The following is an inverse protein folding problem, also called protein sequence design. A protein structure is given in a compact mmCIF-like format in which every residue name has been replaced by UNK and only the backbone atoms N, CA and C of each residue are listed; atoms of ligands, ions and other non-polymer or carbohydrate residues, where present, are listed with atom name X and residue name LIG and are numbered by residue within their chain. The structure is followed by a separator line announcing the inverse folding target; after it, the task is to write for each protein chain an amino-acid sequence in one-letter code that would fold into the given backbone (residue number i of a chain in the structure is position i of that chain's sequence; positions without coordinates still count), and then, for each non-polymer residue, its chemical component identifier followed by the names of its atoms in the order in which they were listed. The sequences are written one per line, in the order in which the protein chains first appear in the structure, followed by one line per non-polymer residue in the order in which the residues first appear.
data_IF_200181113706
#
_entry.id   IF_200181113706
#
_cell.length_a   1.000
_cell.length_b   1.000
_cell.length_c   1.000
_cell.angle_alpha   90.00
_cell.angle_beta   90.00
_cell.angle_gamma   90.00
#
_symmetry.space_group_name_H-M   'P 1'
#
loop_
_entity.id
_entity.type
_entity.pdbx_description
1 polymer ?
#
# COMPACT_ATOMS: atom_id res chain seq x y z
N UNK A 1 -14.40 -0.80 -10.45
CA UNK A 1 -14.54 -1.66 -9.02
C UNK A 1 -13.72 -0.13 -8.41
N UNK A 2 -14.12 0.41 -6.95
CA UNK A 2 -13.50 1.32 -6.34
C UNK A 2 -12.88 0.65 -5.45
N UNK A 3 -11.92 1.08 -4.95
CA UNK A 3 -10.66 0.18 -3.97
C UNK A 3 -10.52 1.57 -2.96
N UNK A 4 -10.56 1.16 -1.69
CA UNK A 4 -10.89 2.54 -0.42
C UNK A 4 -9.96 1.69 0.30
N UNK A 5 -8.69 2.67 0.94
CA UNK A 5 -8.17 2.17 2.15
C UNK A 5 -8.69 3.36 3.30
N UNK A 6 -9.02 3.11 4.38
CA UNK A 6 -8.94 3.45 5.73
C UNK A 6 -7.66 3.56 6.63
N UNK A 7 -7.93 4.30 7.59
CA UNK A 7 -6.95 4.47 8.99
C UNK A 7 -7.81 4.95 10.03
N UNK A 8 -7.42 4.95 10.82
CA UNK A 8 -8.26 5.40 12.74
C UNK A 8 -7.07 6.62 12.92
N UNK A 9 -7.41 7.97 13.24
CA UNK A 9 -6.37 8.85 13.58
C UNK A 9 -7.66 9.20 14.76
N UNK A 10 -6.87 10.34 15.36
CA UNK A 10 -7.30 11.27 16.72
C UNK A 10 -7.76 12.73 16.49
N UNK A 11 -9.16 12.48 16.50
CA UNK A 11 -9.77 13.76 15.72
C UNK A 11 -9.40 14.49 17.78
N UNK A 12 -9.89 16.00 17.79
CA UNK A 12 -9.75 16.59 18.82
C UNK A 12 -10.57 16.21 19.94
N UNK A 13 -11.37 15.54 19.49
CA UNK A 13 -12.64 14.82 20.65
C UNK A 13 -12.87 13.70 20.62
N UNK A 14 -12.07 12.74 20.08
CA UNK A 14 -12.36 11.27 19.81
C UNK A 14 -11.48 11.08 18.37
N UNK A 15 -11.95 9.99 17.81
CA UNK A 15 -11.63 9.93 16.86
C UNK A 15 -12.09 10.22 15.41
N UNK A 16 -11.10 10.01 13.95
CA UNK A 16 -11.81 10.17 12.56
C UNK A 16 -11.47 8.69 12.17
N UNK A 17 -12.45 8.35 11.42
CA UNK A 17 -11.78 7.33 10.47
C UNK A 17 -11.65 8.18 9.08
N UNK A 18 -10.59 8.03 8.59
CA UNK A 18 -9.78 8.70 7.21
C UNK A 18 -10.22 7.49 6.06
N UNK A 19 -10.60 7.92 4.72
CA UNK A 19 -10.38 6.61 3.99
C UNK A 19 -9.41 7.84 2.72
N UNK A 20 -9.24 7.15 2.09
CA UNK A 20 -8.71 7.15 0.42
C UNK A 20 -9.00 6.15 -0.70
N UNK A 21 -8.65 6.83 -1.81
CA UNK A 21 -8.92 5.75 -2.82
C UNK A 21 -7.24 5.35 -3.57
N UNK A 22 -7.05 4.93 -4.22
CA UNK A 22 -5.61 4.71 -4.96
C UNK A 22 -5.29 4.88 -6.38
N UNK A 23 -6.39 5.14 -6.57
CA UNK A 23 -6.96 5.43 -8.22
C UNK A 23 -7.76 6.22 -8.74
N UNK A 24 -8.53 7.31 -7.43
CA UNK A 24 -9.38 8.64 -7.23
C UNK A 24 -8.71 9.26 -6.38
N UNK A 25 -8.63 10.77 -6.89
CA UNK A 25 -8.09 11.88 -6.24
C UNK A 25 -9.23 12.30 -5.20
N UNK A 26 -9.00 12.11 -3.71
CA UNK A 26 -9.99 12.13 -2.86
C UNK A 26 -9.84 11.60 -1.58
N UNK A 27 -9.91 12.50 -0.28
CA UNK A 27 -9.59 12.00 0.99
C UNK A 27 -10.87 12.05 1.50
N UNK A 28 -11.65 11.26 2.24
CA UNK A 28 -12.79 11.63 3.11
C UNK A 28 -12.75 11.35 4.38
N UNK A 29 -13.66 12.10 5.39
CA UNK A 29 -13.19 11.62 7.32
C UNK A 29 -14.84 11.65 7.83
N UNK A 30 -14.73 10.52 8.47
CA UNK A 30 -15.98 10.84 9.46
C UNK A 30 -15.67 10.69 11.04
N UNK A 31 -16.43 11.48 11.90
CA UNK A 31 -16.23 11.30 13.37
C UNK A 31 -17.47 10.52 13.96
N UNK A 32 -17.12 10.20 15.17
CA UNK A 32 -18.46 10.00 15.93
C UNK A 32 -19.54 11.05 15.87
N UNK A 33 -20.74 10.64 15.55
CA UNK A 33 -21.66 11.86 15.95
C UNK A 33 -22.26 12.31 14.28
N UNK A 34 -21.30 12.31 13.72
CA UNK A 34 -21.70 12.78 12.21
C UNK A 34 -22.18 11.58 11.04
N UNK A 35 -23.33 12.26 10.64
CA UNK A 35 -24.12 11.18 10.06
C UNK A 35 -24.00 11.68 8.42
N UNK A 36 -22.40 11.92 8.03
CA UNK A 36 -21.90 11.96 6.55
C UNK A 36 -20.12 11.99 7.03
N UNK A 37 -19.91 11.69 5.63
CA UNK A 37 -18.30 11.57 5.03
C UNK A 37 -18.15 12.93 4.92
N UNK A 38 -17.08 13.67 5.39
CA UNK A 38 -16.99 14.57 4.75
C UNK A 38 -15.45 14.65 3.72
N UNK A 39 -15.53 15.45 2.86
CA UNK A 39 -14.46 15.49 2.01
C UNK A 39 -13.47 16.69 1.99
N UNK A 40 -12.25 16.13 3.13
CA UNK A 40 -11.40 16.88 3.19
C UNK A 40 -10.34 17.12 2.33
N UNK A 41 -9.92 16.08 1.13
CA UNK A 41 -9.02 16.70 0.35
C UNK A 41 -10.21 16.41 -1.01
N UNK A 42 -9.86 17.05 -1.99
CA UNK A 42 -10.66 16.73 -3.13
C UNK A 42 -9.69 16.12 -4.07
N UNK A 43 -8.31 16.94 -4.64
CA UNK A 43 -7.59 16.84 -5.39
C UNK A 43 -6.04 16.11 -5.11
N UNK A 44 -6.19 15.30 -4.00
CA UNK A 44 -5.35 14.85 -3.61
C UNK A 44 -5.20 13.18 -3.85
N UNK A 45 -4.06 12.51 -4.57
CA UNK A 45 -3.81 11.35 -4.93
C UNK A 45 -2.10 10.61 -4.03
N UNK A 46 -2.56 9.44 -3.66
CA UNK A 46 -1.21 9.04 -2.37
C UNK A 46 -1.04 7.68 -3.12
N UNK A 47 0.24 8.17 -2.92
CA UNK A 47 1.20 6.63 -3.44
C UNK A 47 1.12 5.67 -2.21
N UNK A 48 1.09 6.09 -1.30
CA UNK A 48 1.41 5.22 0.03
C UNK A 48 0.42 6.16 1.00
N UNK A 49 0.59 5.72 2.18
CA UNK A 49 -0.08 6.60 3.43
C UNK A 49 -0.11 5.35 4.78
N UNK A 50 0.34 6.09 5.44
CA UNK A 50 0.85 5.69 7.03
C UNK A 50 -0.14 5.76 8.26
N UNK A 51 -0.64 5.68 8.86
CA UNK A 51 -1.57 6.18 10.64
C UNK A 51 -0.25 6.16 10.93
N UNK A 52 0.01 7.21 11.87
CA UNK A 52 1.40 7.08 12.91
C UNK A 52 0.88 8.34 14.04
N UNK A 53 1.28 7.97 15.26
CA UNK A 53 1.19 8.71 16.62
C UNK A 53 -0.75 9.57 16.08
N UNK A 54 -1.51 8.89 16.01
CA UNK A 54 -2.81 9.44 15.61
C UNK A 54 -2.99 10.13 14.65
N UNK A 55 -2.01 10.25 13.54
CA UNK A 55 -2.02 11.04 12.83
C UNK A 55 -2.65 10.32 11.64
N UNK A 56 -2.87 10.71 10.05
CA UNK A 56 -2.12 9.89 8.73
C UNK A 56 -1.59 11.05 7.86
N UNK A 57 -0.25 10.07 7.55
CA UNK A 57 0.21 10.74 6.63
C UNK A 57 0.75 9.90 5.04
N UNK A 58 1.07 10.75 4.53
CA UNK A 58 0.73 10.32 2.95
C UNK A 58 1.90 10.74 1.69
N UNK A 59 2.32 9.61 0.74
CA UNK A 59 3.52 10.48 -0.35
C UNK A 59 2.35 10.62 -1.06
N UNK A 60 2.48 11.98 -1.63
CA UNK A 60 1.63 12.61 -2.68
C UNK A 60 2.34 12.12 -4.09
N UNK A 61 1.10 11.72 -5.35
CA UNK A 61 1.80 10.99 -6.45
C UNK A 61 1.91 11.95 -7.22
N UNK A 62 1.93 13.23 -6.82
CA UNK A 62 2.11 14.05 -8.07
C UNK A 62 4.14 15.24 -8.42
N UNK A 63 4.30 14.96 -6.47
CA UNK A 63 4.95 15.72 -5.83
C UNK A 63 5.86 15.35 -5.04
N UNK A 64 6.21 14.22 -4.73
CA UNK A 64 7.18 13.14 -3.99
C UNK A 64 7.30 14.48 -3.00
N UNK A 65 6.57 14.81 -2.29
CA UNK A 65 6.05 14.99 -0.79
C UNK A 65 5.33 13.92 0.12
N UNK A 66 6.26 13.98 1.48
CA UNK A 66 5.48 13.46 2.41
C UNK A 66 4.65 14.49 3.27
N UNK A 67 3.42 14.75 2.91
CA UNK A 67 1.91 15.47 3.50
C UNK A 67 1.40 14.72 5.25
N UNK A 68 0.95 15.29 6.07
CA UNK A 68 0.11 15.50 6.75
C UNK A 68 -1.36 15.25 5.70
N UNK A 69 -2.06 14.41 5.60
CA UNK A 69 -3.37 13.84 5.54
C UNK A 69 -4.44 14.61 6.31
N UNK A 70 -4.28 13.99 7.20
CA UNK A 70 -5.45 14.03 8.82
C UNK A 70 -4.49 14.98 10.22
N UNK A 71 -4.53 15.08 10.69
CA UNK A 71 -5.64 16.33 10.58
C UNK A 71 -5.70 17.35 9.65
N UNK A 72 -6.69 17.61 9.00
CA UNK A 72 -6.83 18.40 7.60
C UNK A 72 -6.14 19.91 7.96
N UNK A 73 -5.27 20.20 6.92
CA UNK A 73 -4.55 21.61 6.70
C UNK A 73 -4.92 22.20 5.50
N UNK A 74 -4.82 23.32 5.33
CA UNK A 74 -5.33 24.21 4.54
C UNK A 74 -4.30 24.30 3.52
N UNK A 75 -2.86 23.76 3.54
CA UNK A 75 -2.33 23.72 2.15
C UNK A 75 -1.31 22.45 2.23
N UNK A 76 -1.83 21.30 3.01
CA UNK A 76 -1.35 20.30 3.12
C UNK A 76 -0.14 20.28 3.89
N UNK A 77 0.22 20.38 5.27
CA UNK A 77 1.71 20.61 5.75
C UNK A 77 2.57 19.25 4.65
N UNK A 78 3.67 19.83 4.86
CA UNK A 78 4.69 18.89 4.11
C UNK A 78 5.64 18.72 5.06
N UNK A 79 5.70 17.13 5.87
CA UNK A 79 6.23 17.23 6.68
C UNK A 79 8.02 16.61 6.10
N UNK A 80 8.28 16.59 4.69
CA UNK A 80 9.33 15.60 4.08
C UNK A 80 9.24 16.44 2.88
N UNK A 81 10.58 16.64 2.53
CA UNK A 81 10.31 16.53 0.81
C UNK A 81 11.54 15.26 0.43
N UNK A 82 11.31 14.50 -0.61
CA UNK A 82 11.96 13.54 -1.04
C UNK A 82 13.00 14.11 -1.86
N UNK A 83 14.54 13.72 -1.40
CA UNK A 83 15.49 14.51 -2.78
C UNK A 83 15.51 14.41 -4.45
N UNK A 84 15.23 15.30 -5.38
CA UNK A 84 14.65 14.92 -6.57
C UNK A 84 16.28 14.41 -7.05
N UNK A 85 17.38 14.23 -6.40
CA UNK A 85 18.61 13.39 -6.88
C UNK A 85 17.82 12.13 -6.59
N UNK A 86 17.64 11.54 -6.41
CA UNK A 86 16.54 10.20 -6.01
C UNK A 86 15.87 9.61 -6.68
N UNK A 87 16.26 9.35 -8.15
CA UNK A 87 15.92 8.76 -9.10
C UNK A 87 14.70 9.38 -9.95
N UNK A 88 14.10 9.04 -10.80
CA UNK A 88 13.10 9.43 -12.02
C UNK A 88 12.13 9.48 -11.14
N UNK A 89 11.06 10.55 -11.64
CA UNK A 89 10.14 10.71 -10.31
C UNK A 89 8.91 9.72 -10.75
N UNK A 90 8.81 9.50 -12.08
CA UNK A 90 7.60 8.86 -12.23
C UNK A 90 7.59 7.25 -12.56
N UNK A 91 9.13 6.19 -11.89
CA UNK A 91 9.36 4.70 -11.70
C UNK A 91 9.86 4.49 -10.44
N UNK A 92 9.95 5.72 -9.45
CA UNK A 92 10.17 5.02 -7.99
C UNK A 92 8.82 4.56 -7.79
N UNK A 93 9.22 3.66 -6.83
CA UNK A 93 8.00 3.29 -5.70
C UNK A 93 8.43 3.67 -4.55
N UNK A 94 7.42 4.49 -3.63
CA UNK A 94 7.43 5.26 -2.07
C UNK A 94 6.37 3.96 -1.40
N UNK A 95 7.28 3.58 -0.57
CA UNK A 95 6.39 2.98 1.07
C UNK A 95 6.61 3.76 2.17
N UNK A 96 5.81 4.11 3.07
CA UNK A 96 5.87 4.59 4.55
C UNK A 96 5.03 3.56 5.26
N UNK A 97 5.88 2.94 6.08
CA UNK A 97 6.23 2.13 7.42
C UNK A 97 6.46 2.87 8.63
N UNK A 98 5.24 2.02 9.36
CA UNK A 98 5.67 2.41 11.00
C UNK A 98 6.63 1.02 11.61
N UNK A 99 8.02 1.48 12.27
CA UNK A 99 8.56 0.26 12.73
C UNK A 99 9.03 0.82 13.72
N UNK A 100 8.53 0.10 15.20
CA UNK A 100 9.20 0.37 16.17
C UNK A 100 9.13 2.01 16.81
N UNK A 101 8.32 2.86 16.42
CA UNK A 101 7.89 3.86 16.98
C UNK A 101 8.58 5.04 16.08
N UNK A 102 8.91 4.29 14.90
CA UNK A 102 9.38 5.78 13.67
C UNK A 102 8.58 5.12 12.14
N UNK A 103 9.06 6.38 11.88
CA UNK A 103 8.27 6.62 10.58
C UNK A 103 8.92 6.51 9.37
N UNK A 104 9.11 5.19 8.70
CA UNK A 104 9.74 5.05 7.29
C UNK A 104 9.55 5.05 5.99
N UNK A 105 10.70 5.73 5.43
CA UNK A 105 10.10 5.92 3.72
C UNK A 105 11.14 5.03 2.87
N UNK A 106 10.36 4.32 2.83
CA UNK A 106 11.46 3.05 1.77
C UNK A 106 11.46 3.73 0.17
N UNK A 107 12.52 3.87 -1.04
CA UNK A 107 11.87 4.17 -1.83
C UNK A 107 12.95 2.82 -2.48
N UNK A 108 12.02 2.88 -3.39
CA UNK A 108 12.58 1.40 -4.52
C UNK A 108 12.89 2.08 -5.96
N UNK A 109 13.71 2.22 -6.39
CA UNK A 109 14.27 2.92 -7.31
C UNK A 109 15.03 1.92 -8.46
N UNK A 110 14.00 1.72 -9.65
CA UNK A 110 14.65 0.94 -10.93
C UNK A 110 15.99 1.30 -11.13
N UNK A 111 17.05 0.34 -11.57
CA UNK A 111 18.68 0.76 -11.81
C UNK A 111 18.36 0.95 -13.85
N UNK A 112 17.43 1.36 -14.43
CA UNK A 112 17.01 1.36 -15.78
C UNK A 112 15.88 1.88 -16.26
N UNK A 113 15.68 2.19 -16.90
CA UNK A 113 14.75 3.43 -17.00
C UNK A 113 13.61 2.32 -18.40
N UNK A 114 14.13 1.08 -18.92
CA UNK A 114 13.43 0.33 -19.84
C UNK A 114 12.48 -0.90 -19.01
N UNK A 115 11.22 -0.58 -19.50
CA UNK A 115 10.32 -1.93 -19.21
C UNK A 115 10.20 -2.66 -19.40
N UNK A 116 11.07 -3.63 -19.81
CA UNK A 116 11.35 -5.06 -20.52
C UNK A 116 9.97 -6.03 -20.08
N UNK A 117 9.35 -5.98 -21.02
CA UNK A 117 7.87 -6.60 -20.76
C UNK A 117 8.22 -8.35 -19.96
N UNK A 118 7.88 -8.10 -18.68
CA UNK A 118 8.12 -9.46 -18.32
C UNK A 118 9.21 -10.04 -17.96
N UNK A 119 10.57 -9.30 -17.40
CA UNK A 119 11.97 -9.69 -16.76
C UNK A 119 12.11 -8.95 -15.97
N UNK A 120 13.02 -9.27 -14.61
CA UNK A 120 12.98 -8.46 -13.68
C UNK A 120 13.66 -7.11 -14.14
N UNK A 121 12.98 -6.34 -13.32
CA UNK A 121 13.92 -5.09 -13.48
C UNK A 121 14.88 -4.66 -11.99
N UNK A 122 16.09 -4.70 -12.33
CA UNK A 122 16.90 -4.36 -10.86
C UNK A 122 16.26 -3.29 -10.43
N UNK A 123 16.61 -3.18 -9.23
CA UNK A 123 16.01 -2.01 -8.42
C UNK A 123 17.30 -1.63 -7.30
N UNK A 124 17.37 -0.22 -7.08
CA UNK A 124 18.44 0.05 -5.78
C UNK A 124 17.04 0.06 -4.37
N UNK A 125 17.17 -0.21 -3.24
CA UNK A 125 16.65 0.47 -2.30
C UNK A 125 17.18 1.79 -1.52
N UNK A 126 17.07 2.49 -1.05
CA UNK A 126 17.03 3.58 0.00
C UNK A 126 15.87 3.87 1.08
N UNK A 127 16.63 3.77 2.08
CA UNK A 127 15.80 4.07 3.48
C UNK A 127 16.05 4.83 4.03
N UNK A 128 14.90 6.08 4.58
CA UNK A 128 15.02 7.42 5.34
C UNK A 128 14.28 6.82 6.59
N UNK A 129 14.24 7.64 7.94
CA UNK A 129 13.78 7.91 9.20
C UNK A 129 13.33 9.33 7.86
N UNK A 130 11.61 9.49 8.53
CA UNK A 130 10.48 10.75 8.33
C UNK A 130 10.83 11.52 9.95
N UNK A 131 11.73 12.41 10.44
CA UNK A 131 11.33 12.86 11.20
C UNK A 131 10.17 14.14 11.08
N UNK A 132 8.99 14.12 11.45
CA UNK A 132 7.77 15.03 11.70
C UNK A 132 7.88 16.27 12.21
N UNK A 133 8.71 16.46 13.39
CA UNK A 133 9.24 17.47 14.06
C UNK A 133 10.25 18.59 13.32
N UNK A 134 11.16 17.92 13.02
CA UNK A 134 12.06 18.88 11.67
C UNK A 134 11.80 19.00 10.67
N UNK A 135 10.87 18.35 9.85
CA UNK A 135 10.04 18.11 8.34
C UNK A 135 11.35 17.82 7.75
N UNK A 136 12.23 16.72 8.17
CA UNK A 136 13.37 16.10 7.54
C UNK A 136 13.23 14.55 7.30
N UNK A 137 14.17 14.39 6.12
CA UNK A 137 14.48 12.36 6.23
C UNK A 137 16.06 12.47 6.25
N UNK A 138 16.07 11.26 6.89
CA UNK A 138 17.47 11.34 7.31
C UNK A 138 17.99 9.45 7.14
N UNK A 139 18.94 9.20 6.11
CA UNK A 139 19.30 7.73 5.81
C UNK A 139 19.40 7.09 6.73
N UNK A 140 18.93 5.86 6.40
CA UNK A 140 19.10 4.60 7.41
C UNK A 140 20.07 3.57 6.77
N UNK A 141 20.61 3.10 7.87
CA UNK A 141 21.52 1.93 6.93
C UNK A 141 21.15 0.40 7.24
N UNK A 142 20.57 0.45 8.84
CA UNK A 142 20.12 -0.60 9.45
C UNK A 142 18.37 -0.70 10.29
N UNK A 143 18.03 -1.77 10.11
CA UNK A 143 16.06 -2.06 10.63
C UNK A 143 16.44 -2.81 12.13
N UNK A 144 17.73 -2.76 12.38
CA UNK A 144 17.94 -4.09 13.67
C UNK A 144 17.60 -5.10 13.45
N UNK A 145 16.72 -5.46 14.54
CA UNK A 145 15.96 -6.80 14.72
C UNK A 145 14.79 -7.09 13.55
N UNK A 146 14.36 -5.98 12.94
CA UNK A 146 13.10 -5.67 12.39
C UNK A 146 13.31 -6.19 10.62
N UNK A 147 12.25 -7.03 9.87
CA UNK A 147 11.91 -6.67 8.91
C UNK A 147 10.98 -6.11 8.37
N UNK A 148 11.09 -5.48 7.09
CA UNK A 148 9.50 -4.56 6.47
C UNK A 148 9.16 -5.23 5.31
N UNK A 149 8.17 -5.57 5.16
CA UNK A 149 7.24 -6.29 4.48
C UNK A 149 6.05 -5.13 3.34
N UNK A 150 6.71 -4.68 2.43
CA UNK A 150 6.24 -4.21 1.11
C UNK A 150 5.34 -4.47 0.23
N UNK A 151 4.03 -4.11 0.34
CA UNK A 151 3.15 -4.46 -0.63
C UNK A 151 2.24 -3.16 -1.30
N UNK A 152 1.87 -3.67 -2.23
CA UNK A 152 0.90 -2.39 -3.32
C UNK A 152 0.19 -1.63 -2.17
N UNK A 153 -1.09 -2.34 -1.29
CA UNK A 153 -1.79 -1.57 -0.68
C UNK A 153 -1.45 -1.46 0.63
N UNK A 154 -0.80 -2.06 1.63
CA UNK A 154 -0.14 -2.10 2.81
C UNK A 154 1.12 -2.58 2.88
N UNK A 155 2.06 -1.78 4.01
CA UNK A 155 3.17 -1.50 4.58
C UNK A 155 3.20 -2.22 5.80
N UNK A 156 3.86 -3.02 6.56
CA UNK A 156 4.15 -3.29 7.89
C UNK A 156 5.87 -3.65 8.46
N UNK A 157 5.75 -3.42 9.63
CA UNK A 157 7.04 -3.91 9.94
C UNK A 157 6.92 -4.98 11.46
N UNK A 158 7.90 -5.80 11.35
CA UNK A 158 7.68 -7.11 12.25
C UNK A 158 9.22 -7.23 12.38
N UNK A 159 9.18 -7.64 14.45
CA UNK A 159 10.33 -8.01 14.60
C UNK A 159 10.96 -9.23 14.57
N UNK A 160 12.05 -9.88 14.14
CA UNK A 160 12.04 -10.78 13.63
C UNK A 160 12.94 -11.70 14.97
N UNK A 161 13.14 -10.66 16.11
CA UNK A 161 14.09 -11.77 17.18
C UNK A 161 13.31 -12.59 17.38
N UNK A 162 11.79 -13.15 17.45
CA UNK A 162 11.60 -14.43 18.00
C UNK A 162 11.05 -15.19 16.60
N UNK A 163 11.13 -14.61 15.34
CA UNK A 163 10.90 -15.50 14.38
C UNK A 163 11.61 -15.82 12.94
N UNK A 164 11.84 -17.36 13.54
CA UNK A 164 13.54 -17.81 12.93
C UNK A 164 13.43 -17.76 11.13
N UNK A 165 12.38 -17.70 11.12
CA UNK A 165 11.86 -18.04 9.53
C UNK A 165 12.22 -16.67 8.94
N UNK A 166 12.04 -15.54 9.26
CA UNK A 166 12.47 -14.41 8.66
C UNK A 166 13.79 -13.75 9.17
N UNK A 167 13.83 -12.73 7.91
CA UNK A 167 15.26 -12.32 8.18
C UNK A 167 15.21 -11.19 9.04
N UNK A 168 15.79 -10.76 10.02
CA UNK A 168 16.40 -9.10 10.22
C UNK A 168 17.06 -8.66 9.68
N UNK A 169 16.96 -7.23 9.93
CA UNK A 169 17.81 -6.28 9.03
C UNK A 169 17.26 -6.47 7.54
N UNK A 170 16.35 -6.88 6.93
CA UNK A 170 15.67 -7.21 6.13
C UNK A 170 14.24 -6.59 5.25
N UNK A 171 14.21 -6.41 4.05
CA UNK A 171 13.06 -5.86 3.54
C UNK A 171 12.19 -6.90 2.37
N UNK A 172 11.23 -7.56 2.80
CA UNK A 172 10.76 -8.10 1.59
C UNK A 172 9.26 -7.38 0.93
N UNK A 173 9.61 -7.81 -0.59
CA UNK A 173 8.67 -6.92 -1.30
C UNK A 173 8.00 -7.88 -2.02
N UNK A 174 6.72 -6.98 -2.92
CA UNK A 174 5.59 -7.84 -3.60
C UNK A 174 6.31 -6.82 -4.94
N UNK A 175 6.36 -8.15 -6.24
CA UNK A 175 6.66 -7.12 -7.27
C UNK A 175 5.56 -7.86 -8.50
N UNK A 176 5.22 -7.38 -9.59
CA UNK A 176 3.92 -8.00 -10.54
C UNK A 176 4.72 -8.36 -11.51
N UNK A 177 5.82 -9.64 -11.04
CA UNK A 177 6.81 -10.15 -11.95
C UNK A 177 6.53 -11.51 -11.99
N UNK A 178 7.41 -12.22 -12.58
CA UNK A 178 7.35 -13.81 -12.37
C UNK A 178 7.52 -14.59 -11.09
N UNK A 179 8.46 -13.84 -10.64
CA UNK A 179 9.33 -13.86 -8.87
C UNK A 179 8.26 -12.82 -8.68
N UNK A 180 7.46 -13.43 -7.41
CA UNK A 180 6.48 -12.18 -6.98
C UNK A 180 6.95 -11.77 -5.36
N UNK A 181 7.86 -12.64 -4.92
CA UNK A 181 8.10 -12.15 -4.22
C UNK A 181 9.97 -12.40 -3.70
N UNK A 182 10.23 -11.14 -3.29
CA UNK A 182 12.00 -10.98 -3.22
C UNK A 182 12.45 -10.36 -2.01
N UNK A 183 13.36 -10.66 -1.31
CA UNK A 183 13.78 -10.74 0.05
C UNK A 183 15.43 -9.71 -0.35
N UNK A 184 15.34 -7.98 0.03
CA UNK A 184 16.31 -7.62 0.01
C UNK A 184 17.07 -7.51 1.26
N UNK A 185 18.42 -8.03 1.44
CA UNK A 185 18.87 -7.66 2.64
C UNK A 185 19.91 -6.28 2.73
N UNK A 186 19.97 -6.03 4.28
CA UNK A 186 20.42 -4.36 4.11
C UNK A 186 21.81 -4.72 4.81
N UNK A 187 22.04 -5.20 5.69
CA UNK A 187 23.61 -6.37 5.74
C UNK A 187 24.25 -6.05 4.78
N UNK A 188 24.64 -7.38 3.52
CA UNK A 188 24.82 -7.54 2.53
C UNK A 188 24.68 -6.44 1.41
N UNK A 189 23.31 -6.17 0.91
CA UNK A 189 23.03 -5.84 -0.18
C UNK A 189 22.81 -6.26 -1.22
N UNK A 190 22.29 -7.81 -0.75
CA UNK A 190 22.26 -8.86 -1.37
C UNK A 190 20.26 -8.98 -1.39
N UNK A 191 19.97 -9.27 -2.90
CA UNK A 191 18.59 -9.58 -3.12
C UNK A 191 18.86 -11.07 -3.15
N UNK A 192 17.60 -11.72 -2.37
CA UNK A 192 17.62 -13.33 -2.35
C UNK A 192 16.56 -13.37 -2.98
N UNK A 193 15.79 -14.46 -3.57
CA UNK A 193 14.57 -15.07 -4.16
C UNK A 193 14.03 -15.63 -2.88
N UNK A 194 13.02 -15.48 -2.53
CA UNK A 194 12.07 -16.44 -1.39
C UNK A 194 12.17 -17.59 -2.09
N UNK A 195 12.02 -19.18 -1.32
CA UNK A 195 12.28 -20.25 -2.08
C UNK A 195 10.93 -20.39 -3.10
N UNK A 196 9.81 -19.34 -3.05
CA UNK A 196 8.51 -19.40 -4.16
C UNK A 196 8.92 -19.69 -5.56
N UNK A 197 10.56 -19.80 -6.26
CA UNK A 197 10.31 -20.19 -7.39
C UNK A 197 11.17 -21.64 -7.33
N UNK A 198 10.70 -22.86 -7.24
CA UNK A 198 10.98 -24.35 -7.83
C UNK A 198 11.12 -24.39 -9.21
N UNK A 199 11.81 -24.70 -9.95
CA UNK A 199 11.62 -24.68 -11.67
C UNK A 199 10.78 -26.20 -11.69
N UNK A 200 10.45 -26.97 -10.54
CA UNK A 200 10.11 -28.37 -10.67
C UNK A 200 8.49 -27.99 -10.65
N UNK A 201 7.65 -26.91 -10.38
CA UNK A 201 6.38 -27.12 -9.99
C UNK A 201 5.42 -25.92 -11.11
N UNK A 202 6.53 -25.41 -12.18
CA UNK A 202 5.97 -24.80 -13.55
C UNK A 202 4.83 -25.78 -14.29
N UNK A 203 5.31 -27.52 -14.02
CA UNK A 203 4.49 -28.29 -14.75
C UNK A 203 3.25 -28.43 -14.31
N UNK A 204 2.76 -28.24 -12.90
CA UNK A 204 1.79 -29.05 -12.32
C UNK A 204 0.54 -28.07 -12.24
N UNK A 205 0.59 -26.89 -12.02
CA UNK A 205 -0.66 -26.01 -12.59
C UNK A 205 -0.93 -25.42 -11.32
N UNK A 206 -0.75 -26.45 -9.92
CA UNK A 206 -1.16 -26.51 -8.74
C UNK A 206 -0.27 -26.28 -7.93
N UNK A 207 0.55 -25.37 -6.95
CA UNK A 207 1.25 -24.77 -5.99
C UNK A 207 0.58 -25.90 -4.43
N UNK A 208 0.70 -27.07 -4.19
CA UNK A 208 0.68 -27.81 -3.09
C UNK A 208 1.99 -28.01 -2.86
N UNK A 209 1.92 -26.85 -1.74
CA UNK A 209 2.87 -26.54 -0.66
C UNK A 209 2.59 -25.95 1.00
N UNK A 210 3.38 -26.10 1.71
CA UNK A 210 2.86 -25.52 3.12
C UNK A 210 4.05 -23.53 2.55
N UNK A 211 3.33 -22.66 2.77
CA UNK A 211 3.86 -21.51 2.62
C UNK A 211 4.32 -21.03 3.79
N UNK A 212 5.80 -20.12 3.81
CA UNK A 212 6.25 -19.70 4.47
C UNK A 212 5.40 -18.15 5.48
N UNK A 213 5.74 -18.13 6.97
CA UNK A 213 5.48 -16.77 7.25
C UNK A 213 5.35 -15.19 6.66
N UNK A 214 7.16 -15.51 5.89
CA UNK A 214 7.14 -14.39 4.84
C UNK A 214 6.35 -14.02 4.06
N UNK A 215 5.37 -15.63 3.36
CA UNK A 215 4.76 -15.30 2.12
C UNK A 215 3.12 -14.97 2.61
N UNK A 216 2.74 -15.35 4.10
CA UNK A 216 1.88 -14.54 4.69
C UNK A 216 1.51 -12.96 4.92
N UNK A 217 2.23 -12.65 5.48
CA UNK A 217 3.28 -11.61 5.91
C UNK A 217 3.12 -10.54 4.19
N UNK A 218 3.38 -10.81 3.24
CA UNK A 218 3.59 -10.06 2.44
C UNK A 218 1.78 -10.52 1.15
N UNK A 219 1.62 -11.53 1.37
CA UNK A 219 0.18 -11.68 1.15
C UNK A 219 -1.05 -10.65 1.90
N UNK A 220 -0.16 -10.63 3.27
CA UNK A 220 -1.28 -9.74 3.54
C UNK A 220 -1.32 -8.22 3.57
N UNK A 221 0.46 -7.86 2.99
CA UNK A 221 0.19 -6.44 2.24
C UNK A 221 0.19 -6.24 1.01
N UNK A 222 -0.95 -7.39 0.18
CA UNK A 222 -1.33 -7.23 -0.72
C UNK A 222 -2.49 -7.47 -0.68
N UNK A 223 -4.16 -6.35 0.08
CA UNK A 223 -5.18 -6.90 0.59
C UNK A 223 -5.96 -7.53 -0.42
N UNK A 224 -5.75 -7.39 -2.04
CA UNK A 224 -6.65 -7.85 -3.09
C UNK A 224 -6.18 -9.68 -3.23
N UNK A 225 -5.17 -10.13 -2.85
CA UNK A 225 -5.11 -11.47 -2.60
C UNK A 225 -5.35 -12.27 -1.31
N UNK A 226 -5.09 -11.92 -0.20
CA UNK A 226 -6.06 -11.67 1.01
C UNK A 226 -6.83 -11.82 1.67
N UNK A 227 -8.05 -10.68 0.69
CA UNK A 227 -9.19 -10.73 1.39
C UNK A 227 -10.00 -11.80 0.68
N UNK A 228 -9.41 -12.75 -0.30
CA UNK A 228 -9.82 -13.86 -1.45
C UNK A 228 -9.73 -15.12 -0.79
N UNK A 229 -8.41 -15.12 0.37
CA UNK A 229 -8.30 -16.08 0.87
C UNK A 229 -6.88 -16.59 -0.03
N UNK A 230 -6.93 -15.58 -0.65
CA UNK A 230 -5.85 -16.04 -2.22
C UNK A 230 -4.08 -15.84 -1.79
N UNK A 231 -2.69 -16.83 -1.96
CA UNK A 231 -1.74 -16.53 -1.72
C UNK A 231 -1.16 -15.56 -3.27
N UNK A 232 -0.17 -14.15 -2.58
CA UNK A 232 0.59 -13.15 -3.55
C UNK A 232 0.97 -13.88 -4.51
N UNK A 233 1.51 -15.35 -4.67
CA UNK A 233 2.85 -15.85 -5.38
C UNK A 233 1.86 -16.42 -6.54
N UNK A 234 0.80 -16.90 -6.71
CA UNK A 234 -0.15 -18.30 -7.00
C UNK A 234 -0.75 -17.22 -8.01
N UNK A 235 -0.71 -16.10 -8.52
CA UNK A 235 -1.41 -14.96 -9.46
C UNK A 235 -0.66 -14.90 -10.82
N UNK A 236 0.79 -14.26 -10.12
CA UNK A 236 1.73 -13.65 -11.21
C UNK A 236 2.40 -14.69 -12.40
N UNK A 237 2.41 -16.10 -11.61
CA UNK A 237 3.43 -17.29 -12.64
C UNK A 237 2.16 -17.30 -13.55
N UNK A 238 1.11 -17.14 -13.73
CA UNK A 238 0.11 -18.24 -14.91
C UNK A 238 -1.00 -17.16 -15.56
N UNK A 239 -0.18 -16.95 -17.53
CA UNK A 239 -0.39 -16.22 -18.08
C UNK A 239 -2.08 -16.50 -18.51
N UNK A 240 -2.87 -17.64 -18.62
CA UNK A 240 -3.69 -17.88 -19.09
C UNK A 240 -4.62 -18.38 -18.29
N UNK A 241 -4.80 -18.95 -16.86
CA UNK A 241 -6.04 -19.01 -16.04
C UNK A 241 -6.32 -17.48 -15.35
N UNK A 242 -5.68 -16.31 -15.36
CA UNK A 242 -5.85 -15.08 -14.79
C UNK A 242 -6.92 -14.26 -15.30
N UNK A 243 -7.31 -14.51 -16.94
CA UNK A 243 -8.10 -13.80 -17.48
C UNK A 243 -9.59 -14.13 -16.82
N UNK A 244 -10.04 -15.48 -17.09
CA UNK A 244 -11.16 -16.68 -16.35
C UNK A 244 -11.44 -16.25 -14.79
N UNK A 245 -10.23 -15.48 -13.99
CA UNK A 245 -10.38 -16.13 -12.69
C UNK A 245 -10.47 -14.57 -12.06
N UNK A 246 -9.51 -13.50 -12.87
CA UNK A 246 -10.22 -12.10 -13.10
C UNK A 246 -11.91 -11.66 -13.42
N UNK A 247 -12.14 -12.19 -14.01
CA UNK A 247 -13.51 -12.13 -14.66
C UNK A 247 -14.59 -12.93 -14.21
N UNK A 248 -13.84 -13.42 -12.96
CA UNK A 248 -14.90 -14.19 -11.67
C UNK A 248 -14.91 -13.11 -10.79
N UNK A 249 -13.71 -12.79 -10.42
CA UNK A 249 -13.64 -11.79 -9.29
C UNK A 249 -14.57 -10.44 -9.74
N UNK A 250 -14.79 -10.43 -11.08
CA UNK A 250 -15.39 -8.99 -11.58
C UNK A 250 -17.11 -10.00 -11.69
N UNK A 251 -17.21 -10.65 -11.92
CA UNK A 251 -18.57 -11.37 -11.59
C UNK A 251 -19.15 -11.00 -10.20
N UNK A 252 -18.25 -11.50 -9.44
CA UNK A 252 -18.53 -11.57 -7.67
C UNK A 252 -18.85 -9.88 -7.15
N UNK A 253 -17.90 -9.26 -7.34
CA UNK A 253 -17.87 -7.73 -7.41
C UNK A 253 -19.01 -7.03 -8.09
N UNK A 254 -19.39 -7.29 -8.96
CA UNK A 254 -20.64 -6.91 -9.41
C UNK A 254 -22.22 -7.50 -9.25
N UNK A 255 -21.78 -8.61 -8.01
CA UNK A 255 -23.05 -8.45 -6.86
C UNK A 255 -22.90 -7.98 -6.30
N UNK A 256 -21.74 -7.19 -5.71
CA UNK A 256 -21.51 -6.28 -4.34
C UNK A 256 -22.24 -5.07 -4.93
N UNK A 257 -23.74 -4.67 -5.07
CA UNK A 257 -24.01 -3.33 -5.59
C UNK A 257 -23.52 -2.24 -4.43
N UNK A 258 -22.53 -1.61 -4.49
CA UNK A 258 -22.40 -0.26 -3.48
C UNK A 258 -23.42 0.89 -4.67
N UNK A 259 -24.34 0.99 -3.43
CA UNK A 259 -25.34 2.17 -4.25
C UNK A 259 -24.60 3.54 -4.15
N UNK A 260 -24.76 4.24 -5.21
CA UNK A 260 -24.37 5.14 -6.04
C UNK A 260 -24.49 6.27 -5.00
N UNK A 261 -23.82 7.10 -4.38
CA UNK A 261 -24.10 8.71 -3.59
C UNK A 261 -25.00 9.29 -3.93
N UNK A 262 -25.01 9.46 -5.79
CA UNK A 262 -25.97 10.12 -7.15
C UNK A 262 -27.58 9.41 -6.79
N UNK A 263 -27.51 8.02 -6.31
CA UNK A 263 -29.15 7.23 -6.29
C UNK A 263 -30.23 8.04 -4.78
N UNK A 264 -29.04 8.53 -4.14
CA UNK A 264 -29.62 8.85 -2.98
C UNK A 264 -30.08 9.90 -3.13
N UNK A 265 -29.45 10.97 -4.37
CA UNK A 265 -29.80 12.34 -4.39
C UNK A 265 -31.31 12.69 -4.89
N UNK A 266 -31.23 11.66 -5.77
CA UNK A 266 -32.68 11.40 -6.80
C UNK A 266 -33.59 11.07 -6.37
N UNK A 267 -33.37 9.80 -5.03
CA UNK A 267 -34.17 9.49 -3.67
C UNK A 267 -34.88 10.71 -3.11
N UNK A 268 -34.09 11.21 -2.66
CA UNK A 268 -34.21 12.59 -1.94
C UNK A 268 -35.30 13.61 -2.47
N UNK A 269 -34.94 14.27 -4.02
CA UNK A 269 -35.34 14.50 -5.07
C UNK A 269 -36.80 14.22 -4.97
N UNK A 270 -37.01 12.92 -5.72
CA UNK A 270 -38.36 12.58 -5.90
C UNK A 270 -39.29 12.02 -4.28
N UNK A 271 -38.88 12.47 -3.27
CA UNK A 271 -39.54 12.01 -1.83
C UNK A 271 -39.92 14.04 -1.69
N UNK A 272 -39.47 14.89 -2.13
CA UNK A 272 -39.69 16.00 -2.14
C UNK A 272 -40.58 16.60 -2.83
N UNK A 273 -40.91 15.48 -3.79
CA UNK A 273 -41.85 16.17 -5.01
C UNK A 273 -42.63 15.53 -5.19
N UNK A 274 -42.96 14.41 -4.25
CA UNK A 274 -44.55 13.86 -3.51
C UNK A 274 -45.44 14.55 -2.41
N UNK A 275 -44.78 15.49 -2.09
CA UNK A 275 -45.36 15.77 -0.73
C UNK A 275 -45.95 17.51 -0.74
N UNK A 276 -46.01 17.81 -2.11
CA UNK A 276 -46.67 18.54 -3.20
C UNK A 276 -47.73 18.46 -3.89
N UNK A 277 -48.48 17.83 -3.60
CA UNK A 277 -50.35 17.49 -4.47
C UNK A 277 -50.96 17.09 -3.63
#
# INVERSE_FOLDING_TARGET
MVWMSAAVCLSPTSIAVVAWFPYIEGVVCSEPGHRRWTIIHKSLALWTALPFQGKLFGVKKASRRVVQVYPPSSQHKVVARIPKEIGFPFNCCCHLVESGGHALLVLQQPITDEWSSGEWVPFTVALFDVNISSQKITPVSSLGDRALFLGNDRNISVSAKHLPSICSNAIYISQPTRNPTMMHSLSNRAFEQTSTFSPIHERTGNSVRPFTLADHLLTYCNHTEWARGLMFHEFYPISVPLEKLLMKFRAQDNEVRVPCLTEYKSMLEAKNNKDIL
#
